data_IF_419635299285
#
_entry.id   IF_419635299285
#
_cell.length_a   1.000
_cell.length_b   1.000
_cell.length_c   1.000
_cell.angle_alpha   90.00
_cell.angle_beta   90.00
_cell.angle_gamma   90.00
#
_symmetry.space_group_name_H-M   'P 1'
#
loop_
_entity.id
_entity.type
_entity.pdbx_description
1 polymer ?
#
# COMPACT_ATOMS: atom_id res chain seq x y z
N UNK A 1 11.59 -2.75 -0.39
CA UNK A 1 11.44 -2.91 0.69
C UNK A 1 11.08 -1.70 1.58
N UNK A 2 10.24 -1.86 3.16
CA UNK A 2 10.12 -0.60 4.01
C UNK A 2 10.27 -1.28 5.02
N UNK A 3 11.20 -0.63 6.34
CA UNK A 3 11.20 -0.48 7.36
C UNK A 3 10.64 0.80 8.39
N UNK A 4 10.41 0.42 9.75
CA UNK A 4 9.90 0.72 10.75
C UNK A 4 10.03 0.90 12.10
N UNK A 5 11.49 1.06 12.83
CA UNK A 5 12.29 0.70 13.70
C UNK A 5 11.43 1.88 15.06
N UNK A 6 12.06 1.68 16.08
CA UNK A 6 11.56 1.79 17.46
C UNK A 6 10.29 1.90 17.75
N UNK A 7 9.18 0.89 17.26
CA UNK A 7 8.22 1.58 17.58
C UNK A 7 7.63 0.67 19.28
N UNK A 8 7.00 1.50 19.69
CA UNK A 8 6.37 1.38 21.12
C UNK A 8 5.15 -0.26 21.14
N UNK A 9 4.41 -0.22 19.75
CA UNK A 9 3.54 -1.56 19.25
C UNK A 9 3.14 -1.91 18.64
N UNK A 10 2.84 -2.49 18.00
CA UNK A 10 2.16 -2.96 16.39
C UNK A 10 0.87 -2.61 16.63
N UNK A 11 0.36 -2.35 15.15
CA UNK A 11 -1.18 -2.23 15.50
C UNK A 11 -1.86 -3.99 15.19
N UNK A 12 -3.34 -4.04 16.03
CA UNK A 12 -4.30 -5.06 15.97
C UNK A 12 -4.13 -5.31 14.39
N UNK A 13 -3.57 -6.87 14.55
CA UNK A 13 -3.79 -7.47 12.73
C UNK A 13 -2.74 -7.33 11.99
N UNK A 14 -1.54 -6.59 12.22
CA UNK A 14 -0.23 -6.53 12.00
C UNK A 14 0.50 -7.88 12.38
N UNK A 15 0.59 -8.76 11.77
CA UNK A 15 1.12 -10.01 11.37
C UNK A 15 2.37 -10.21 10.83
N UNK A 16 3.38 -11.53 10.61
CA UNK A 16 4.22 -11.67 9.34
C UNK A 16 3.00 -12.21 8.70
N UNK A 17 3.13 -12.24 7.27
CA UNK A 17 2.50 -12.30 5.86
C UNK A 17 0.79 -11.48 5.96
N UNK A 18 0.76 -10.69 7.05
CA UNK A 18 -1.03 -9.72 6.68
C UNK A 18 -0.08 -8.81 5.59
N UNK A 19 -1.40 -9.00 4.32
CA UNK A 19 -1.35 -7.59 3.80
C UNK A 19 -2.15 -6.54 3.98
N UNK A 20 -1.25 -5.42 3.82
CA UNK A 20 -1.14 -3.67 4.39
C UNK A 20 -1.36 -3.04 3.16
N UNK A 21 -2.40 -1.89 3.28
CA UNK A 21 -3.04 -0.76 1.71
C UNK A 21 -1.91 0.44 2.73
N UNK A 22 -1.61 1.13 1.65
CA UNK A 22 -1.07 2.32 1.73
C UNK A 22 -2.23 3.50 2.62
N UNK A 23 -1.51 4.06 3.49
CA UNK A 23 -1.79 4.50 4.60
C UNK A 23 -2.77 4.58 5.80
N UNK A 24 -2.76 2.75 6.04
CA UNK A 24 -2.82 1.95 7.20
C UNK A 24 -1.78 2.13 8.36
N UNK A 25 -2.59 2.16 9.71
CA UNK A 25 -2.12 2.37 10.40
C UNK A 25 -1.11 0.75 11.00
N UNK A 26 0.08 0.46 10.86
CA UNK A 26 0.80 -0.35 11.40
C UNK A 26 1.71 -0.49 12.31
N UNK A 27 1.31 0.17 13.26
CA UNK A 27 2.20 0.30 15.08
C UNK A 27 2.62 2.02 15.00
N UNK A 28 3.12 1.95 16.11
CA UNK A 28 3.06 3.52 17.43
C UNK A 28 3.87 3.80 17.36
N UNK A 29 5.03 5.28 17.41
CA UNK A 29 5.94 5.72 17.67
C UNK A 29 6.70 5.40 19.21
N UNK A 30 7.60 5.11 19.31
CA UNK A 30 8.01 4.52 20.69
C UNK A 30 9.52 4.93 20.84
N UNK A 31 10.18 4.22 21.47
CA UNK A 31 11.85 4.72 21.80
C UNK A 31 12.06 3.44 22.41
N UNK A 32 11.77 1.79 21.42
CA UNK A 32 12.70 0.89 21.86
C UNK A 32 14.31 0.79 21.02
N UNK A 33 14.87 -0.41 21.26
CA UNK A 33 16.36 -0.58 20.68
C UNK A 33 17.07 0.53 21.28
N UNK A 34 18.15 0.42 20.31
CA UNK A 34 18.90 1.98 20.18
C UNK A 34 18.38 2.82 19.78
N UNK A 35 17.95 3.90 20.99
CA UNK A 35 17.42 5.23 20.47
C UNK A 35 17.62 5.88 21.28
N UNK A 36 17.75 7.31 21.08
CA UNK A 36 17.73 8.52 22.08
C UNK A 36 16.32 9.16 22.95
N UNK A 37 15.17 9.21 22.21
CA UNK A 37 14.21 9.30 22.49
C UNK A 37 13.21 9.12 21.32
N UNK A 38 11.66 9.38 21.46
CA UNK A 38 10.62 9.20 20.69
C UNK A 38 10.74 9.47 19.34
N UNK A 39 11.20 8.98 18.49
CA UNK A 39 10.74 9.53 17.00
C UNK A 39 10.64 7.39 16.34
N UNK A 40 10.55 7.77 14.76
CA UNK A 40 10.61 6.64 14.03
C UNK A 40 12.03 6.67 13.06
N UNK A 41 12.22 5.86 12.96
CA UNK A 41 13.33 5.32 12.13
C UNK A 41 12.93 4.64 10.72
N UNK A 42 12.54 5.39 9.85
CA UNK A 42 12.35 4.53 8.99
C UNK A 42 13.25 4.23 7.49
N UNK A 43 13.28 3.34 7.32
CA UNK A 43 14.12 2.93 5.88
C UNK A 43 13.54 2.23 4.54
N UNK A 44 14.25 2.70 3.79
CA UNK A 44 13.78 2.35 2.47
C UNK A 44 14.87 1.74 1.72
N UNK A 45 14.67 0.54 1.08
CA UNK A 45 15.31 -0.69 0.20
C UNK A 45 14.74 -0.63 -1.29
N UNK A 46 15.25 -0.31 -2.12
CA UNK A 46 15.02 -0.81 -3.66
C UNK A 46 16.28 -1.72 -4.16
N UNK A 47 15.84 -2.76 -4.70
CA UNK A 47 16.17 -3.86 -5.37
C UNK A 47 17.53 -4.22 -3.86
N UNK A 48 17.15 -4.36 -3.05
CA UNK A 48 18.14 -4.95 -1.69
C UNK A 48 18.91 -3.20 -1.07
N UNK A 49 18.94 -2.68 -1.74
CA UNK A 49 20.13 -1.27 -1.18
C UNK A 49 18.93 -0.22 -0.66
N UNK A 50 19.70 0.03 0.29
CA UNK A 50 19.09 1.57 1.08
C UNK A 50 19.39 2.50 0.22
N UNK A 51 18.19 3.19 0.25
CA UNK A 51 18.12 4.40 -0.44
C UNK A 51 17.33 5.44 0.34
N UNK A 52 18.06 6.52 0.08
CA UNK A 52 17.49 8.13 0.70
C UNK A 52 16.12 8.10 0.10
N UNK A 53 14.82 7.96 1.43
CA UNK A 53 13.68 8.03 0.84
C UNK A 53 13.52 9.27 0.16
N UNK A 54 14.20 10.51 0.82
CA UNK A 54 13.00 11.67 -0.02
C UNK A 54 13.30 11.87 -0.82
N UNK A 55 14.43 11.06 -1.69
CA UNK A 55 14.86 11.54 -2.69
C UNK A 55 14.15 10.17 -4.21
N UNK A 56 13.43 9.25 -3.50
CA UNK A 56 13.28 8.26 -4.74
C UNK A 56 11.78 8.66 -5.20
N UNK A 57 11.83 8.66 -6.48
CA UNK A 57 10.49 8.83 -7.14
C UNK A 57 9.66 7.53 -6.84
N UNK A 58 8.49 7.70 -5.89
CA UNK A 58 7.40 6.97 -5.73
C UNK A 58 6.27 7.43 -6.65
N UNK A 59 5.78 6.06 -7.16
CA UNK A 59 4.61 6.60 -8.22
C UNK A 59 3.40 6.81 -7.18
N UNK A 60 3.70 8.04 -7.53
CA UNK A 60 2.37 9.46 -6.68
C UNK A 60 1.40 8.72 -7.89
N UNK A 61 0.38 8.21 -7.33
CA UNK A 61 -1.26 7.91 -8.14
C UNK A 61 -1.78 8.99 -9.14
N UNK A 62 -0.97 8.74 -10.90
CA UNK A 62 -1.52 9.29 -11.71
C UNK A 62 -2.70 9.87 -11.63
N UNK A 63 -3.26 10.98 -11.45
CA UNK A 63 -5.15 11.38 -11.07
C UNK A 63 -5.10 11.12 -12.88
N UNK A 64 -6.20 11.00 -13.36
CA UNK A 64 -6.48 10.65 -14.92
C UNK A 64 -8.22 11.88 -14.48
N UNK A 65 -7.67 12.87 -15.51
CA UNK A 65 -8.47 13.99 -15.98
C UNK A 65 -8.95 13.58 -17.36
N UNK A 66 -10.06 14.81 -17.30
CA UNK A 66 -10.86 14.78 -18.73
C UNK A 66 -11.32 13.43 -19.71
N UNK A 67 -10.70 13.52 -21.13
CA UNK A 67 -10.62 12.20 -21.83
C UNK A 67 -10.07 11.44 -21.13
N UNK A 68 -8.90 11.29 -20.65
CA UNK A 68 -8.14 10.17 -20.19
C UNK A 68 -9.17 9.46 -19.37
N UNK A 69 -9.86 10.10 -18.23
CA UNK A 69 -10.49 9.55 -17.20
C UNK A 69 -11.98 9.24 -17.69
N UNK A 70 -12.38 9.60 -18.70
CA UNK A 70 -13.50 9.43 -19.32
C UNK A 70 -13.79 7.91 -20.11
N UNK A 71 -12.06 7.52 -21.14
CA UNK A 71 -11.82 6.63 -21.17
C UNK A 71 -11.45 5.54 -20.83
N UNK A 72 -11.14 5.71 -19.36
CA UNK A 72 -10.67 4.88 -18.22
C UNK A 72 -11.69 4.10 -17.86
N UNK A 73 -12.91 5.25 -17.65
CA UNK A 73 -14.29 5.30 -17.19
C UNK A 73 -14.90 4.18 -17.79
N UNK A 74 -15.05 4.29 -19.22
CA UNK A 74 -15.76 3.76 -20.19
C UNK A 74 -15.54 2.13 -20.34
N UNK A 75 -13.86 1.79 -20.39
CA UNK A 75 -13.00 0.38 -20.25
C UNK A 75 -13.50 -0.12 -19.10
N UNK A 76 -13.29 0.50 -18.20
CA UNK A 76 -13.98 -0.32 -16.51
C UNK A 76 -15.26 -0.73 -16.93
N UNK A 77 -15.97 -0.07 -17.32
CA UNK A 77 -17.77 -0.28 -17.10
C UNK A 77 -17.57 -1.61 -18.64
N UNK A 78 -16.90 -1.88 -19.25
CA UNK A 78 -17.30 -2.57 -20.17
C UNK A 78 -16.67 -4.08 -19.86
N UNK A 79 -15.05 -3.90 -18.91
CA UNK A 79 -14.86 -4.82 -18.17
C UNK A 79 -15.79 -5.73 -16.95
N UNK A 80 -16.44 -4.58 -16.09
CA UNK A 80 -16.88 -5.01 -14.84
C UNK A 80 -18.70 -5.72 -15.76
N UNK A 81 -19.04 -5.18 -17.04
CA UNK A 81 -20.18 -5.82 -17.48
C UNK A 81 -19.64 -7.42 -17.89
N UNK A 82 -18.35 -7.96 -17.95
CA UNK A 82 -18.03 -8.60 -18.91
C UNK A 82 -17.73 -9.68 -17.85
N UNK A 83 -17.37 -9.44 -16.59
CA UNK A 83 -16.97 -9.99 -15.62
C UNK A 83 -18.18 -10.30 -15.22
N UNK A 84 -19.85 -9.82 -14.77
CA UNK A 84 -20.84 -10.04 -14.55
C UNK A 84 -21.65 -11.16 -15.54
N UNK A 85 -21.30 -10.77 -16.94
CA UNK A 85 -21.87 -11.64 -17.73
C UNK A 85 -20.78 -13.41 -17.88
N UNK A 86 -20.01 -13.90 -17.04
CA UNK A 86 -19.04 -14.80 -17.16
C UNK A 86 -19.82 -15.97 -15.84
N UNK A 87 -20.53 -15.12 -14.39
CA UNK A 87 -20.49 -15.54 -13.41
C UNK A 87 -21.96 -16.64 -14.06
N UNK A 88 -21.89 -17.69 -13.99
CA UNK A 88 -22.44 -18.45 -13.53
C UNK A 88 -21.54 -19.73 -12.64
N UNK A 89 -22.04 -19.11 -11.19
CA UNK A 89 -21.95 -20.65 -10.25
C UNK A 89 -20.20 -20.65 -9.51
N UNK A 90 -19.25 -19.95 -9.51
CA UNK A 90 -17.41 -20.09 -9.09
C UNK A 90 -16.37 -19.26 -9.00
N UNK A 91 -17.00 -17.93 -9.01
CA UNK A 91 -15.14 -17.22 -8.80
C UNK A 91 -15.92 -16.22 -7.92
N UNK A 92 -15.08 -16.53 -6.52
CA UNK A 92 -15.19 -15.53 -5.26
C UNK A 92 -14.19 -14.58 -5.50
N UNK A 93 -14.19 -14.08 -6.10
CA UNK A 93 -13.62 -12.46 -6.42
C UNK A 93 -13.33 -12.03 -5.11
N UNK A 94 -12.53 -12.03 -4.45
CA UNK A 94 -11.23 -11.57 -3.55
C UNK A 94 -12.00 -10.00 -3.62
N UNK A 95 -13.00 -9.35 -2.98
CA UNK A 95 -13.22 -8.13 -2.34
C UNK A 95 -12.77 -7.76 -1.10
N UNK A 96 -12.00 -7.00 -1.96
CA UNK A 96 -11.67 -5.47 -1.28
C UNK A 96 -10.67 -5.95 0.14
#
# INVERSE_FOLDING_TARGET
ETSYNHQSAFAKGVVPGARVRQGQIIGYIGTSGLSTGPHLHYELMVNGTKVDPMRVRLPTGKVLKGEELAAFQAERKRIEALLEAEEPDNVKLASR
#
